data_IF_463696483683
#
_entry.id   IF_463696483683
#
_cell.length_a   1.000
_cell.length_b   1.000
_cell.length_c   1.000
_cell.angle_alpha   90.00
_cell.angle_beta   90.00
_cell.angle_gamma   90.00
#
_symmetry.space_group_name_H-M   'P 1'
#
loop_
_entity.id
_entity.type
_entity.pdbx_description
1 polymer ?
#
# COMPACT_ATOMS: atom_id res chain seq x y z
N UNK A 1 -25.25 13.47 7.06
CA UNK A 1 -24.57 13.42 7.36
C UNK A 1 -23.03 12.93 6.35
N UNK A 2 -22.20 14.19 6.38
CA UNK A 2 -21.46 14.00 5.56
C UNK A 2 -20.14 13.55 6.01
N UNK A 3 -19.81 11.89 5.83
CA UNK A 3 -18.76 11.30 6.37
C UNK A 3 -17.24 11.94 5.72
N UNK A 4 -16.57 12.83 6.20
CA UNK A 4 -15.41 13.05 5.50
C UNK A 4 -14.19 11.86 6.03
N UNK A 5 -14.23 11.04 4.81
CA UNK A 5 -13.04 10.37 4.68
C UNK A 5 -11.64 10.50 4.39
N UNK A 6 -10.69 10.30 4.42
CA UNK A 6 -9.29 10.72 4.00
C UNK A 6 -8.94 9.63 2.93
N UNK A 7 -8.61 10.36 1.71
CA UNK A 7 -7.59 9.75 0.78
C UNK A 7 -6.33 9.23 1.47
N UNK A 8 -5.41 7.80 1.70
CA UNK A 8 -3.78 7.97 1.81
C UNK A 8 -3.39 7.17 0.64
N UNK A 9 -1.78 7.52 0.82
CA UNK A 9 -0.88 7.19 -0.12
C UNK A 9 0.16 6.59 1.09
N UNK A 10 0.67 5.66 0.36
CA UNK A 10 1.75 4.49 1.08
C UNK A 10 2.55 4.54 0.22
N UNK A 11 4.24 4.66 0.34
CA UNK A 11 5.18 4.44 -0.24
C UNK A 11 6.14 3.19 0.51
N UNK A 12 6.18 1.90 -0.30
CA UNK A 12 6.80 0.80 0.64
C UNK A 12 8.15 0.41 0.00
N UNK A 13 9.21 0.29 0.50
CA UNK A 13 10.60 -0.38 -0.55
C UNK A 13 10.56 -1.70 0.28
N UNK A 14 10.55 -2.78 -1.10
CA UNK A 14 10.75 -4.14 -0.99
C UNK A 14 12.21 -4.74 -1.25
N UNK A 15 12.55 -5.81 -1.27
CA UNK A 15 13.61 -6.66 -2.17
C UNK A 15 13.27 -6.34 -3.20
N UNK A 16 14.18 -5.47 -4.06
CA UNK A 16 14.21 -5.50 -5.47
C UNK A 16 14.06 -6.77 -6.45
N UNK A 17 14.85 -7.96 -5.55
CA UNK A 17 14.21 -8.91 -6.65
C UNK A 17 13.00 -9.69 -6.37
N UNK A 18 12.42 -9.33 -5.66
CA UNK A 18 10.88 -9.82 -6.15
C UNK A 18 10.46 -9.53 -7.26
N UNK A 19 9.49 -10.94 -7.72
CA UNK A 19 8.77 -10.77 -8.72
C UNK A 19 7.67 -9.86 -8.71
N UNK A 20 7.05 -9.16 -10.08
CA UNK A 20 6.42 -8.25 -10.01
C UNK A 20 4.76 -8.99 -8.98
N UNK A 21 4.41 -10.23 -9.13
CA UNK A 21 3.51 -10.39 -8.70
C UNK A 21 3.51 -10.54 -6.93
N UNK A 22 4.46 -11.19 -6.61
CA UNK A 22 5.08 -10.82 -5.07
C UNK A 22 4.69 -8.98 -4.66
N UNK A 23 5.54 -7.85 -5.41
CA UNK A 23 5.18 -7.09 -5.34
C UNK A 23 3.69 -6.52 -5.04
N UNK A 24 3.16 -7.02 -5.81
CA UNK A 24 1.30 -6.96 -6.21
C UNK A 24 0.70 -7.42 -4.83
N UNK A 25 1.22 -8.52 -4.78
CA UNK A 25 0.51 -9.11 -3.44
C UNK A 25 0.82 -8.53 -1.99
N UNK A 26 1.86 -7.84 -1.97
CA UNK A 26 2.66 -7.39 -0.70
C UNK A 26 1.86 -5.73 -0.60
N UNK A 27 1.69 -5.04 -1.81
CA UNK A 27 0.60 -3.81 -2.43
C UNK A 27 -0.92 -3.85 -1.69
N UNK A 28 -1.30 -5.31 -1.61
CA UNK A 28 -2.91 -5.73 -1.79
C UNK A 28 -3.01 -6.03 -0.26
N UNK A 29 -2.03 -6.94 0.03
CA UNK A 29 -2.03 -6.98 1.93
C UNK A 29 -1.88 -5.40 2.84
N UNK A 30 -1.22 -4.54 2.12
CA UNK A 30 -1.08 -3.58 2.91
C UNK A 30 -2.22 -2.62 2.79
N UNK A 31 -2.82 -2.70 1.15
CA UNK A 31 -4.20 -1.72 1.05
C UNK A 31 -4.89 -2.48 1.49
N UNK A 32 -5.48 -3.20 2.10
CA UNK A 32 -6.31 -3.91 2.81
C UNK A 32 -6.27 -3.73 4.13
N UNK A 33 -4.64 -4.16 4.97
CA UNK A 33 -4.66 -3.26 5.86
C UNK A 33 -5.38 -2.02 6.36
N UNK A 34 -5.16 -1.32 5.33
CA UNK A 34 -5.22 0.63 5.72
C UNK A 34 -6.42 0.57 5.60
N UNK A 35 -7.12 0.02 4.39
CA UNK A 35 -8.70 0.31 4.61
C UNK A 35 -9.25 -0.74 5.32
N UNK A 36 -9.13 -1.19 6.23
CA UNK A 36 -9.68 -1.23 7.41
C UNK A 36 -9.77 -0.56 8.68
N UNK A 37 -9.94 0.39 8.94
CA UNK A 37 -9.75 1.63 9.11
C UNK A 37 -11.18 2.67 8.26
N UNK A 38 -12.21 2.13 8.79
CA UNK A 38 -13.63 2.73 8.68
C UNK A 38 -13.27 4.25 7.94
N UNK A 39 -12.17 5.04 9.10
CA UNK A 39 -12.56 6.68 8.54
C UNK A 39 -11.45 6.68 6.98
N UNK A 40 -11.14 5.69 6.54
CA UNK A 40 -9.81 5.69 4.79
C UNK A 40 -10.89 5.43 3.72
N UNK A 41 -11.17 6.22 2.68
CA UNK A 41 -12.25 6.38 1.77
C UNK A 41 -11.45 5.28 0.46
N UNK A 42 -10.39 5.40 0.45
CA UNK A 42 -9.13 4.74 -0.49
C UNK A 42 -7.77 4.97 0.00
N UNK A 43 -6.84 3.86 0.06
CA UNK A 43 -5.55 3.78 -0.32
C UNK A 43 -4.66 3.36 -1.18
N UNK A 44 -3.74 4.12 -1.86
CA UNK A 44 -2.64 3.54 -2.94
C UNK A 44 -2.02 3.30 -2.29
N UNK A 45 -1.17 2.16 -2.96
CA UNK A 45 -0.10 1.65 -2.08
C UNK A 45 1.22 1.64 -3.70
N UNK A 46 2.53 2.52 -3.01
CA UNK A 46 3.39 2.09 -4.35
C UNK A 46 4.73 1.55 -3.79
N UNK A 47 4.92 0.46 -4.54
CA UNK A 47 6.11 -0.38 -4.25
C UNK A 47 6.76 -0.11 -4.75
N UNK A 48 8.21 0.24 -4.79
CA UNK A 48 9.65 0.78 -4.67
C UNK A 48 10.61 -0.26 -4.67
N UNK A 49 11.57 -0.49 -5.37
CA UNK A 49 12.54 -1.74 -5.12
C UNK A 49 14.07 -1.12 -4.51
N UNK A 50 14.51 -1.84 -3.21
CA UNK A 50 15.26 -1.93 -2.41
C UNK A 50 16.47 -2.90 -2.63
N UNK A 51 18.22 -2.14 -2.39
CA UNK A 51 19.30 -2.63 -3.08
C UNK A 51 20.14 -2.59 -1.89
N UNK A 52 20.24 -3.50 -1.44
CA UNK A 52 21.31 -3.65 -0.09
C UNK A 52 22.89 -3.40 -0.90
N UNK A 53 23.27 -2.28 -0.82
CA UNK A 53 24.94 -1.92 -1.52
C UNK A 53 25.59 -3.14 -1.11
#
# INVERSE_FOLDING_TARGET
QHANRIYVDVEVSVDSKLTVEEGHDIAINIHHGVEKNHNIKHCMVHINPYKYN
#
